data_IF_237553345273
#
_entry.id   IF_237553345273
#
_cell.length_a   1.000
_cell.length_b   1.000
_cell.length_c   1.000
_cell.angle_alpha   90.00
_cell.angle_beta   90.00
_cell.angle_gamma   90.00
#
_symmetry.space_group_name_H-M   'P 1'
#
loop_
_entity.id
_entity.type
_entity.pdbx_description
1 polymer ?
#
# COMPACT_ATOMS: atom_id res chain seq x y z
N UNK A 1 12.47 3.38 16.75
CA UNK A 1 11.65 2.57 16.55
C UNK A 1 12.61 1.96 15.54
N UNK A 2 12.77 0.45 15.25
CA UNK A 2 13.58 -0.25 13.94
C UNK A 2 12.09 -0.99 13.67
N UNK A 3 12.14 -1.52 12.60
CA UNK A 3 11.39 -2.36 11.57
C UNK A 3 11.42 -2.82 10.10
N UNK A 4 10.36 -3.67 9.53
CA UNK A 4 10.10 -3.66 8.09
C UNK A 4 8.57 -3.24 8.14
N UNK A 5 8.84 -2.73 7.04
CA UNK A 5 7.23 -1.78 6.85
C UNK A 5 7.05 -2.71 5.39
N UNK A 6 6.03 -3.16 5.06
CA UNK A 6 5.65 -3.35 3.12
C UNK A 6 4.33 -2.62 3.34
N UNK A 7 4.38 -1.85 2.10
CA UNK A 7 3.67 -1.19 1.39
C UNK A 7 3.00 -1.99 0.44
N UNK A 8 1.62 -2.39 1.09
CA UNK A 8 1.30 -3.16 -0.20
C UNK A 8 -0.39 -2.88 -0.15
N UNK A 9 -1.04 -2.60 -1.41
CA UNK A 9 -2.31 -2.57 -1.21
C UNK A 9 -3.52 -3.65 -0.79
N UNK A 10 -4.62 -3.26 -0.19
CA UNK A 10 -5.70 -4.30 0.29
C UNK A 10 -7.19 -3.72 0.23
N UNK A 11 -8.04 -4.71 -0.43
CA UNK A 11 -9.14 -3.98 -0.55
C UNK A 11 -9.55 -3.44 1.06
N UNK A 12 -10.90 -3.39 1.14
CA UNK A 12 -11.65 -2.81 2.29
C UNK A 12 -11.04 -1.66 3.54
N UNK A 13 -11.02 -1.10 2.73
CA UNK A 13 -10.12 0.82 3.65
C UNK A 13 -9.04 0.69 4.08
N UNK A 14 -8.41 -0.66 4.08
CA UNK A 14 -7.06 -0.99 4.64
C UNK A 14 -6.11 0.48 4.06
N UNK A 15 -5.44 0.75 5.28
CA UNK A 15 -4.24 1.48 4.85
C UNK A 15 -3.27 1.42 3.72
N UNK A 16 -3.17 0.21 3.56
CA UNK A 16 -1.83 -0.21 2.89
C UNK A 16 -0.96 -0.70 3.32
N UNK A 17 -0.52 0.10 4.57
CA UNK A 17 0.29 -0.05 5.19
C UNK A 17 0.33 -1.75 6.33
N UNK A 18 1.73 -2.40 6.17
CA UNK A 18 2.13 -3.35 7.12
C UNK A 18 3.25 -3.99 7.38
N UNK A 19 3.36 -3.37 9.03
CA UNK A 19 4.63 -4.29 9.72
C UNK A 19 4.65 -5.99 9.27
N UNK A 20 6.26 -6.53 9.48
CA UNK A 20 6.46 -7.25 9.66
C UNK A 20 6.92 -7.77 11.16
N UNK A 21 6.40 -8.74 11.63
CA UNK A 21 6.98 -9.28 12.61
C UNK A 21 8.31 -10.22 12.04
N UNK A 22 9.15 -10.91 12.99
CA UNK A 22 10.32 -11.82 12.97
C UNK A 22 9.94 -13.16 12.35
N UNK A 23 8.89 -13.74 12.01
CA UNK A 23 8.36 -14.40 11.35
C UNK A 23 7.53 -14.44 10.12
N UNK A 24 8.00 -13.04 9.58
CA UNK A 24 7.50 -12.46 8.27
C UNK A 24 5.85 -12.44 8.51
N UNK A 25 5.23 -12.55 9.47
CA UNK A 25 3.63 -12.33 9.10
C UNK A 25 3.51 -10.56 9.70
N UNK A 26 2.44 -10.48 8.50
CA UNK A 26 1.98 -8.58 8.31
C UNK A 26 0.87 -8.31 9.52
N UNK A 27 1.09 -7.35 10.29
CA UNK A 27 0.29 -6.47 10.44
C UNK A 27 0.09 -5.11 10.55
N UNK A 28 -1.48 -4.51 10.45
CA UNK A 28 -1.82 -3.58 10.23
C UNK A 28 -1.26 -2.23 10.69
N UNK A 29 -0.53 -1.88 10.45
CA UNK A 29 -0.60 -0.42 10.95
C UNK A 29 -1.18 1.44 10.59
N UNK A 30 -1.24 2.00 11.13
CA UNK A 30 -1.79 3.56 10.28
C UNK A 30 -0.43 4.22 10.38
N UNK A 31 -0.56 5.05 10.03
CA UNK A 31 0.15 6.24 9.54
C UNK A 31 0.75 6.97 10.44
N UNK A 32 -0.24 7.45 11.78
CA UNK A 32 -0.12 7.97 12.91
C UNK A 32 0.51 7.77 13.49
N UNK A 33 0.32 6.14 13.67
CA UNK A 33 1.44 4.54 15.03
C UNK A 33 2.51 4.76 14.79
N UNK A 34 2.73 4.55 13.55
CA UNK A 34 4.25 4.66 12.47
C UNK A 34 5.20 6.61 13.00
N UNK A 35 4.11 7.05 13.37
CA UNK A 35 4.37 8.87 13.43
C UNK A 35 4.35 9.53 11.96
N UNK A 36 4.34 9.37 11.13
CA UNK A 36 4.03 9.57 9.62
C UNK A 36 3.57 11.14 9.66
N UNK A 37 3.87 11.87 8.88
CA UNK A 37 3.51 13.44 8.82
C UNK A 37 1.82 13.21 8.00
N UNK A 38 1.17 14.48 8.85
CA UNK A 38 -0.50 14.21 8.03
C UNK A 38 -0.05 14.23 6.24
N UNK A 39 0.53 14.81 6.05
CA UNK A 39 0.70 14.84 4.47
C UNK A 39 0.59 13.80 3.77
N UNK A 40 1.91 12.84 4.34
CA UNK A 40 2.03 11.32 3.94
C UNK A 40 0.93 10.62 3.95
N UNK A 41 0.40 10.60 5.66
CA UNK A 41 -1.03 9.95 5.55
C UNK A 41 -2.25 10.08 4.39
N UNK A 42 -2.30 11.40 4.20
CA UNK A 42 -3.28 11.95 3.01
C UNK A 42 -3.22 11.12 1.73
N UNK A 43 -1.94 11.33 0.98
CA UNK A 43 -1.33 10.44 0.11
C UNK A 43 -1.09 9.04 0.32
N UNK A 44 -1.06 8.59 1.00
CA UNK A 44 -1.79 7.37 2.03
C UNK A 44 -2.66 7.05 1.11
N UNK A 45 -3.78 7.41 1.67
CA UNK A 45 -5.25 7.47 1.74
C UNK A 45 -6.19 7.67 0.24
N UNK A 46 -5.48 9.00 -0.23
CA UNK A 46 -5.76 9.05 -1.69
C UNK A 46 -5.28 7.80 -2.69
N UNK A 47 -3.72 7.23 -2.39
CA UNK A 47 -3.41 6.35 -3.14
C UNK A 47 -4.04 4.94 -3.34
N UNK A 48 -4.85 4.54 -2.03
CA UNK A 48 -5.78 3.75 -1.51
C UNK A 48 -7.54 3.53 -2.13
N UNK A 49 -7.61 4.96 -1.85
CA UNK A 49 -9.05 5.62 -2.32
C UNK A 49 -9.05 5.36 -3.65
N UNK A 50 -7.73 5.45 -4.76
CA UNK A 50 -7.48 4.91 -5.99
C UNK A 50 -7.66 3.81 -6.62
N UNK A 51 -7.42 2.68 -5.86
CA UNK A 51 -7.29 1.18 -5.71
C UNK A 51 -8.71 0.69 -5.05
N UNK A 52 -9.36 1.07 -4.32
CA UNK A 52 -10.67 1.01 -3.73
C UNK A 52 -11.59 0.99 -4.75
N UNK A 53 -11.30 2.50 -5.38
CA UNK A 53 -12.45 2.81 -6.75
C UNK A 53 -12.63 1.79 -7.79
N UNK A 54 -11.79 1.25 -7.78
CA UNK A 54 -11.45 -0.32 -8.74
C UNK A 54 -12.30 -1.65 -8.70
N UNK A 55 -12.80 -1.83 -7.20
CA UNK A 55 -13.21 -2.67 -6.80
C UNK A 55 -14.60 -3.07 -7.14
N UNK A 56 -14.74 -4.21 -7.36
CA UNK A 56 -15.90 -5.24 -8.16
C UNK A 56 -16.29 -5.65 -7.07
N UNK A 57 -17.49 -4.91 -6.36
CA UNK A 57 -18.79 -5.81 -5.17
C UNK A 57 -19.28 -6.89 -5.59
N UNK A 58 -19.73 -7.08 -6.71
CA UNK A 58 -20.50 -8.39 -7.15
C UNK A 58 -19.07 -9.45 -7.58
N UNK A 59 -17.86 -9.10 -7.91
CA UNK A 59 -16.48 -10.09 -8.01
C UNK A 59 -15.55 -9.86 -8.02
N UNK A 60 -14.81 -9.34 -6.99
CA UNK A 60 -13.45 -9.19 -6.75
C UNK A 60 -12.57 -9.57 -7.77
N UNK A 61 -13.05 -11.05 -8.55
CA UNK A 61 -11.96 -11.26 -9.20
C UNK A 61 -11.72 -10.45 -10.77
N UNK A 62 -13.16 -9.86 -10.93
CA UNK A 62 -13.11 -8.75 -12.21
C UNK A 62 -12.14 -7.42 -11.42
N UNK A 63 -12.42 -7.15 -10.69
CA UNK A 63 -11.89 -5.11 -10.26
C UNK A 63 -10.16 -5.20 -10.99
N UNK A 64 -10.25 -3.86 -12.01
CA UNK A 64 -9.19 -3.70 -12.82
C UNK A 64 -9.32 -2.17 -12.87
N UNK A 65 -8.30 -1.78 -13.28
CA UNK A 65 -7.61 -0.42 -13.26
C UNK A 65 -8.10 -0.40 -14.74
N UNK A 66 -8.98 0.79 -15.19
CA UNK A 66 -9.55 0.72 -16.75
C UNK A 66 -8.61 0.90 -17.78
N UNK A 67 -7.05 1.09 -17.31
CA UNK A 67 -6.38 1.06 -18.31
C UNK A 67 -5.15 0.36 -17.95
N UNK A 68 -3.95 -0.16 -18.26
CA UNK A 68 -2.69 -0.22 -18.03
C UNK A 68 -1.52 0.96 -17.55
N UNK A 69 -2.25 2.29 -18.70
CA UNK A 69 -1.65 3.37 -17.72
C UNK A 69 -2.02 3.38 -16.85
N UNK A 70 -3.15 3.75 -16.41
CA UNK A 70 -3.78 4.27 -14.90
C UNK A 70 -2.99 3.38 -13.68
N UNK A 71 -2.53 1.64 -14.02
CA UNK A 71 -2.19 1.09 -13.14
C UNK A 71 -1.14 1.40 -12.57
N UNK A 72 -0.28 1.63 -14.30
CA UNK A 72 1.53 1.80 -13.81
C UNK A 72 1.44 3.32 -12.72
N UNK A 73 0.70 4.07 -13.42
CA UNK A 73 0.59 5.53 -12.46
C UNK A 73 0.46 5.11 -10.96
N UNK A 74 -0.54 4.54 -10.95
CA UNK A 74 -0.72 3.87 -9.59
C UNK A 74 0.36 3.00 -9.14
N UNK A 75 1.17 2.10 -9.48
CA UNK A 75 2.06 1.52 -9.19
C UNK A 75 3.39 2.52 -8.73
N UNK A 76 3.77 3.57 -9.64
CA UNK A 76 4.77 3.98 -9.63
C UNK A 76 4.45 5.52 -8.48
N UNK A 77 3.47 5.63 -7.89
CA UNK A 77 2.94 6.52 -7.21
C UNK A 77 3.43 5.88 -6.12
N UNK A 78 2.72 4.24 -5.45
CA UNK A 78 2.87 3.56 -4.46
C UNK A 78 4.47 3.29 -4.44
N UNK A 79 5.20 3.70 -5.25
CA UNK A 79 6.84 3.53 -5.22
C UNK A 79 7.22 4.56 -4.88
N UNK A 80 6.52 6.17 -4.97
CA UNK A 80 6.87 7.15 -4.60
C UNK A 80 6.86 7.45 -3.36
N UNK A 81 5.40 6.69 -2.79
CA UNK A 81 5.44 6.79 -1.53
C UNK A 81 6.19 6.07 -0.48
N UNK A 82 6.57 4.91 -0.95
CA UNK A 82 7.74 3.98 -0.24
C UNK A 82 8.80 4.78 0.05
N UNK A 83 9.06 5.50 -0.87
CA UNK A 83 10.61 6.24 -0.55
C UNK A 83 10.37 7.63 0.21
N UNK A 84 9.38 8.20 0.45
CA UNK A 84 9.07 9.32 1.39
C UNK A 84 8.91 8.65 3.12
N UNK A 85 7.77 7.93 2.86
CA UNK A 85 7.88 6.62 4.31
C UNK A 85 9.19 6.31 4.75
N UNK A 86 10.08 5.86 3.91
CA UNK A 86 11.79 5.44 4.29
C UNK A 86 11.91 6.61 4.63
N UNK A 87 12.21 7.87 4.25
CA UNK A 87 12.77 9.15 4.33
C UNK A 87 12.65 9.47 5.34
N UNK A 88 11.11 9.64 6.19
CA UNK A 88 10.58 10.15 7.23
C UNK A 88 10.78 9.10 8.32
N UNK A 89 10.64 7.43 8.47
CA UNK A 89 11.43 6.66 9.39
C UNK A 89 12.33 6.55 9.37
N UNK A 90 13.49 7.27 8.63
CA UNK A 90 14.59 7.00 8.69
C UNK A 90 15.59 5.45 8.79
N UNK A 91 16.87 5.43 8.90
CA UNK A 91 17.46 4.33 8.06
C UNK A 91 16.98 2.72 8.95
N UNK A 92 16.58 3.15 10.46
CA UNK A 92 16.31 1.85 11.12
C UNK A 92 15.54 1.15 10.92
N UNK A 93 14.83 1.54 9.52
CA UNK A 93 13.47 1.15 8.91
C UNK A 93 14.24 0.50 7.70
N UNK A 94 13.20 -0.89 7.71
CA UNK A 94 13.23 -1.32 5.97
C UNK A 94 11.81 -1.45 5.36
N UNK A 95 11.86 -0.54 4.95
CA UNK A 95 10.72 -0.21 3.53
C UNK A 95 10.87 -0.84 2.61
N UNK A 96 9.47 -1.75 2.15
CA UNK A 96 9.30 -2.15 0.49
C UNK A 96 8.25 -2.33 0.23
N UNK A 97 7.92 -2.66 -1.09
CA UNK A 97 6.43 -2.77 -1.51
C UNK A 97 6.05 -3.87 -2.09
N UNK A 98 5.15 -4.50 -1.96
CA UNK A 98 4.46 -5.07 -3.11
C UNK A 98 3.11 -4.78 -3.31
N UNK A 99 2.85 -3.74 -4.52
CA UNK A 99 2.14 -3.32 -5.68
C UNK A 99 1.18 -3.84 -6.60
N UNK A 100 2.02 -5.05 -7.04
CA UNK A 100 1.48 -6.29 -7.98
C UNK A 100 0.51 -7.72 -7.02
N UNK A 101 1.07 -7.50 -5.95
CA UNK A 101 0.55 -8.97 -5.21
C UNK A 101 -1.34 -9.10 -5.35
N UNK A 102 -1.99 -8.11 -5.43
CA UNK A 102 -3.39 -8.29 -5.34
C UNK A 102 -3.66 -8.98 -7.12
N UNK A 103 -2.93 -8.88 -7.84
CA UNK A 103 -3.35 -9.42 -9.60
C UNK A 103 -3.50 -10.63 -9.42
N UNK A 104 -2.70 -11.71 -8.47
CA UNK A 104 -3.31 -12.96 -7.94
C UNK A 104 -4.53 -13.45 -7.57
N UNK A 105 -5.12 -12.33 -7.28
CA UNK A 105 -6.40 -12.73 -6.52
C UNK A 105 -7.33 -12.20 -7.50
N UNK A 106 -6.91 -11.80 -8.61
CA UNK A 106 -7.95 -10.86 -9.51
C UNK A 106 -7.66 -12.54 -11.09
N UNK A 107 -6.50 -13.01 -10.93
CA UNK A 107 -6.70 -13.89 -11.83
C UNK A 107 -7.88 -14.72 -12.27
N UNK A 108 -8.13 -14.71 -13.72
CA UNK A 108 -9.91 -15.55 -13.91
C UNK A 108 -9.29 -17.41 -13.79
#
# INVERSE_FOLDING_TARGET
MSGTLLIAPAWLGLSGLWTLDAKGRKKTVDAEDLGLSEDLADRLEAWMDVFDAIYEEDSEARSRFPSEAEQRAWEAEGTSIARAVAAELGPDWTVSTDLAGWQEMTKP
#
